data_IF_827082350862
#
_entry.id   IF_827082350862
#
_cell.length_a   1.000
_cell.length_b   1.000
_cell.length_c   1.000
_cell.angle_alpha   90.00
_cell.angle_beta   90.00
_cell.angle_gamma   90.00
#
_symmetry.space_group_name_H-M   'P 1'
#
loop_
_entity.id
_entity.type
_entity.pdbx_description
1 polymer ?
#
# COMPACT_ATOMS: atom_id res chain seq x y z
N UNK A 1 5.04 28.68 -31.07
CA UNK A 1 4.63 27.70 -29.81
C UNK A 1 5.07 26.49 -30.24
N UNK A 2 6.18 25.48 -28.88
CA UNK A 2 6.40 24.33 -29.01
C UNK A 2 5.60 23.55 -28.35
N UNK A 3 5.36 22.61 -28.81
CA UNK A 3 3.82 20.94 -28.46
C UNK A 3 4.93 20.97 -26.99
N UNK A 4 4.07 20.52 -25.72
CA UNK A 4 4.66 20.39 -24.65
C UNK A 4 4.65 18.76 -24.56
N UNK A 5 5.05 18.16 -24.74
CA UNK A 5 5.48 16.13 -24.64
C UNK A 5 5.00 16.16 -23.42
N UNK A 6 3.35 15.26 -23.17
CA UNK A 6 3.01 14.52 -22.05
C UNK A 6 3.04 13.21 -22.53
N UNK A 7 2.56 12.12 -21.29
CA UNK A 7 2.08 10.92 -21.20
C UNK A 7 1.05 10.86 -20.09
N UNK A 8 0.27 9.70 -21.01
CA UNK A 8 -0.91 9.49 -19.68
C UNK A 8 -0.58 8.74 -18.73
N UNK A 9 -0.45 9.18 -17.30
CA UNK A 9 0.16 8.39 -16.19
C UNK A 9 -1.31 8.57 -14.96
N UNK A 10 -1.07 7.50 -14.54
CA UNK A 10 -2.18 7.10 -12.71
C UNK A 10 -1.67 8.31 -12.43
N UNK A 11 -2.91 9.05 -11.87
CA UNK A 11 -2.64 9.91 -10.86
C UNK A 11 -3.26 9.98 -9.42
N UNK A 12 -4.19 9.30 -9.59
CA UNK A 12 -5.04 8.83 -8.31
C UNK A 12 -5.97 7.66 -8.48
N UNK A 13 -5.69 6.72 -7.19
CA UNK A 13 -6.93 5.80 -6.91
C UNK A 13 -7.79 6.13 -6.32
N UNK A 14 -9.06 6.01 -6.65
CA UNK A 14 -10.27 5.94 -5.97
C UNK A 14 -10.59 5.02 -5.17
N UNK A 15 -11.14 5.01 -4.08
CA UNK A 15 -11.14 3.88 -3.00
C UNK A 15 -10.18 3.97 -2.17
N UNK A 16 -10.57 3.13 -1.39
CA UNK A 16 -9.47 2.77 0.10
C UNK A 16 -9.89 2.23 1.57
N UNK A 17 -9.81 2.41 2.39
CA UNK A 17 -10.17 1.76 3.86
C UNK A 17 -11.66 2.47 4.31
N UNK A 18 -12.62 1.67 4.65
CA UNK A 18 -14.19 2.30 4.78
C UNK A 18 -13.72 3.10 6.18
N UNK A 19 -14.70 4.03 6.13
CA UNK A 19 -14.53 4.92 7.11
C UNK A 19 -16.13 5.43 7.61
N UNK A 20 -16.31 5.50 8.88
CA UNK A 20 -17.60 6.34 9.29
C UNK A 20 -17.91 7.53 8.87
N UNK A 21 -18.88 8.51 9.41
CA UNK A 21 -18.54 10.21 9.54
C UNK A 21 -17.28 11.36 10.21
N UNK A 22 -16.80 9.97 11.45
CA UNK A 22 -15.93 10.18 12.05
C UNK A 22 -14.28 10.02 11.86
N UNK A 23 -14.51 9.57 10.27
CA UNK A 23 -13.32 8.99 9.90
C UNK A 23 -12.59 7.79 10.60
N UNK A 24 -13.06 6.71 11.50
CA UNK A 24 -13.02 5.68 12.08
C UNK A 24 -13.34 4.93 11.17
N UNK A 25 -12.34 3.75 11.42
CA UNK A 25 -12.28 2.47 10.40
C UNK A 25 -13.10 1.90 11.31
N UNK A 26 -13.07 -0.11 11.09
CA UNK A 26 -13.71 -0.90 11.88
C UNK A 26 -13.29 -1.15 12.74
N UNK A 27 -11.73 -0.79 12.96
CA UNK A 27 -10.60 -0.84 14.20
C UNK A 27 -10.32 0.15 14.84
N UNK A 28 -11.31 0.21 15.85
CA UNK A 28 -11.15 1.41 16.86
C UNK A 28 -10.25 2.32 17.15
N UNK A 29 -9.58 3.04 16.80
CA UNK A 29 -8.61 3.68 17.00
C UNK A 29 -7.71 3.97 15.49
N UNK A 30 -7.99 3.27 14.55
CA UNK A 30 -7.57 3.22 12.83
C UNK A 30 -8.37 4.40 12.53
N UNK A 31 -7.86 5.78 12.49
CA UNK A 31 -8.56 6.89 12.01
C UNK A 31 -7.77 6.91 10.08
N UNK A 32 -8.58 7.02 9.20
CA UNK A 32 -8.32 6.79 7.99
C UNK A 32 -8.96 8.59 7.04
N UNK A 33 -7.91 9.95 6.98
CA UNK A 33 -8.07 10.50 6.70
C UNK A 33 -7.71 10.89 5.12
N UNK A 34 -8.50 11.58 4.39
CA UNK A 34 -8.39 12.01 2.78
C UNK A 34 -8.01 11.34 1.94
N UNK A 35 -6.99 10.78 1.14
CA UNK A 35 -7.26 9.77 -0.13
C UNK A 35 -7.12 8.36 0.51
N UNK A 36 -6.60 8.19 1.50
CA UNK A 36 -6.45 6.71 2.37
C UNK A 36 -7.83 6.24 2.34
N UNK A 37 -8.67 7.05 2.51
CA UNK A 37 -10.25 6.36 2.78
C UNK A 37 -10.89 6.00 1.62
N UNK A 38 -12.20 5.38 1.66
CA UNK A 38 -12.94 5.01 0.55
C UNK A 38 -13.94 5.95 -0.18
N UNK A 39 -13.79 7.85 0.32
CA UNK A 39 -14.35 8.52 0.10
C UNK A 39 -15.69 8.34 -0.65
N UNK A 40 -16.25 9.52 -0.72
CA UNK A 40 -17.60 9.48 -2.28
C UNK A 40 -18.02 10.33 -2.85
N UNK A 41 -16.18 10.38 -3.76
CA UNK A 41 -15.69 10.54 -4.96
C UNK A 41 -16.49 9.94 -6.24
N UNK A 42 -17.15 8.50 -6.02
CA UNK A 42 -17.27 7.66 -7.00
C UNK A 42 -16.33 7.01 -7.73
N UNK A 43 -16.88 6.67 -9.19
CA UNK A 43 -15.74 6.25 -10.05
C UNK A 43 -14.75 7.22 -10.73
N UNK A 44 -15.08 8.59 -10.57
CA UNK A 44 -14.25 9.82 -11.23
C UNK A 44 -14.50 10.89 -10.36
N UNK A 45 -13.83 11.36 -9.45
CA UNK A 45 -13.58 12.40 -8.58
C UNK A 45 -13.29 14.09 -9.62
N UNK A 46 -14.07 15.11 -9.03
CA UNK A 46 -13.77 16.17 -9.60
C UNK A 46 -12.31 16.94 -9.58
N UNK A 47 -12.16 17.86 -10.22
CA UNK A 47 -10.39 18.20 -10.01
C UNK A 47 -10.47 19.39 -8.61
N UNK A 48 -9.24 18.75 -8.07
CA UNK A 48 -8.96 19.48 -6.98
C UNK A 48 -9.94 18.88 -5.70
N UNK A 49 -11.07 17.89 -5.91
CA UNK A 49 -11.94 17.71 -4.86
C UNK A 49 -11.60 16.73 -3.99
N UNK A 50 -10.41 15.36 -4.00
CA UNK A 50 -9.76 15.04 -3.25
C UNK A 50 -8.58 15.91 -2.21
N UNK A 51 -7.91 16.69 -2.90
CA UNK A 51 -7.23 17.85 -1.32
C UNK A 51 -8.06 18.59 -0.42
N UNK A 52 -9.39 19.17 -1.11
CA UNK A 52 -10.13 19.30 -0.59
C UNK A 52 -10.96 18.50 0.26
N UNK A 53 -11.05 17.54 -0.19
CA UNK A 53 -11.40 16.74 0.69
C UNK A 53 -10.37 16.47 2.38
N UNK A 54 -8.97 16.14 2.16
CA UNK A 54 -7.86 15.79 2.48
C UNK A 54 -7.75 17.07 3.57
N UNK A 55 -8.17 18.33 3.55
CA UNK A 55 -8.12 19.28 4.34
C UNK A 55 -8.91 19.29 5.21
N UNK A 56 -10.63 19.03 4.43
CA UNK A 56 -11.92 18.90 5.36
C UNK A 56 -11.56 18.06 6.53
N UNK A 57 -11.10 16.99 6.46
CA UNK A 57 -11.09 15.69 7.26
C UNK A 57 -10.04 16.61 8.20
N UNK A 58 -8.45 16.56 7.83
CA UNK A 58 -7.58 17.25 8.65
C UNK A 58 -8.23 18.31 9.65
N UNK A 59 -9.14 19.07 8.92
CA UNK A 59 -9.10 20.73 10.02
C UNK A 59 -10.65 20.17 11.22
N UNK A 60 -11.41 19.76 10.04
CA UNK A 60 -12.49 19.85 10.50
C UNK A 60 -12.60 18.83 11.19
N UNK A 61 -12.73 17.59 11.33
CA UNK A 61 -13.08 16.29 11.53
C UNK A 61 -11.85 15.06 12.24
N UNK A 62 -10.54 15.20 12.25
CA UNK A 62 -9.92 14.27 12.54
C UNK A 62 -9.71 14.87 14.26
N UNK A 63 -9.68 16.33 14.13
CA UNK A 63 -9.04 16.96 15.83
C UNK A 63 -9.90 16.77 16.34
N UNK A 64 -11.50 16.32 16.26
CA UNK A 64 -12.45 16.02 17.26
C UNK A 64 -12.68 14.69 17.50
N UNK A 65 -12.07 13.94 16.42
CA UNK A 65 -12.36 12.21 16.80
C UNK A 65 -11.53 11.99 17.32
N UNK A 66 -10.47 12.42 17.52
CA UNK A 66 -8.97 12.25 18.20
C UNK A 66 -9.33 12.53 19.66
N UNK A 67 -9.49 13.97 19.97
CA UNK A 67 -10.57 14.18 21.42
C UNK A 67 -11.34 13.55 21.85
N UNK A 68 -12.27 13.26 20.94
CA UNK A 68 -13.31 12.09 21.84
C UNK A 68 -12.96 10.99 21.50
N UNK A 69 -11.85 10.69 21.41
CA UNK A 69 -11.29 8.94 21.04
C UNK A 69 -10.70 8.98 22.67
N UNK A 70 -9.32 9.75 22.55
CA UNK A 70 -8.58 9.87 24.02
C UNK A 70 -9.38 10.26 25.10
N UNK A 71 -10.66 11.00 25.05
CA UNK A 71 -11.39 11.67 26.20
C UNK A 71 -12.34 10.06 26.50
N UNK A 72 -12.68 8.68 25.67
CA UNK A 72 -13.89 8.13 25.75
C UNK A 72 -12.35 6.85 26.32
N UNK A 73 -11.96 6.69 25.77
CA UNK A 73 -11.04 5.27 25.76
C UNK A 73 -9.92 5.40 26.61
N UNK A 74 -9.64 4.28 27.96
CA UNK A 74 -8.34 4.26 28.64
C UNK A 74 -7.22 3.74 27.91
N UNK A 75 -6.32 4.32 27.19
CA UNK A 75 -5.16 3.71 26.54
C UNK A 75 -4.26 2.99 27.77
N UNK A 76 -3.89 1.79 27.48
CA UNK A 76 -2.68 1.11 28.36
C UNK A 76 -1.35 1.70 27.63
N UNK A 77 -0.84 2.00 28.49
CA UNK A 77 0.67 2.34 28.21
C UNK A 77 1.42 1.49 27.28
N UNK A 78 1.70 1.48 26.17
CA UNK A 78 2.77 0.00 25.18
C UNK A 78 3.57 0.72 25.64
N UNK A 79 4.91 -0.54 25.82
CA UNK A 79 6.27 -0.17 25.63
C UNK A 79 6.30 -1.42 24.64
N UNK A 80 8.30 -1.42 24.73
CA UNK A 80 8.85 -2.24 24.18
C UNK A 80 8.90 -3.71 24.84
N UNK A 81 8.53 -3.86 25.92
CA UNK A 81 8.38 -5.39 26.83
C UNK A 81 6.96 -5.67 26.67
N UNK A 82 6.32 -5.00 26.18
CA UNK A 82 4.61 -5.28 26.01
C UNK A 82 4.71 -6.68 24.74
N UNK A 83 3.94 -8.24 25.16
CA UNK A 83 3.86 -8.99 23.92
C UNK A 83 3.68 -8.50 22.76
N UNK A 84 2.36 -7.77 22.91
CA UNK A 84 2.68 -7.43 21.45
C UNK A 84 3.71 -6.39 20.43
N UNK A 85 4.03 -6.03 21.25
CA UNK A 85 5.43 -5.24 20.52
C UNK A 85 6.18 -6.02 19.97
N UNK A 86 6.79 -6.93 20.81
CA UNK A 86 7.46 -8.00 20.60
C UNK A 86 7.30 -8.53 19.40
N UNK A 87 5.87 -9.60 19.62
CA UNK A 87 5.40 -9.91 18.53
C UNK A 87 5.54 -9.40 16.91
N UNK A 88 5.44 -8.03 16.98
CA UNK A 88 5.41 -7.21 15.67
C UNK A 88 6.57 -6.95 15.12
N UNK A 89 7.61 -7.31 16.19
CA UNK A 89 9.26 -6.35 15.87
C UNK A 89 9.59 -7.54 15.61
N UNK A 90 9.43 -9.18 15.62
CA UNK A 90 9.60 -10.26 15.02
C UNK A 90 8.76 -10.53 14.02
N UNK A 91 7.99 -10.21 13.46
CA UNK A 91 7.35 -10.89 12.53
C UNK A 91 7.97 -9.62 11.30
N UNK A 92 8.52 -8.34 11.83
CA UNK A 92 9.52 -8.05 10.94
C UNK A 92 10.81 -8.11 10.48
N UNK A 93 11.27 -8.51 11.36
CA UNK A 93 12.77 -9.76 11.64
C UNK A 93 12.79 -11.11 10.60
N UNK A 94 11.23 -11.78 10.92
CA UNK A 94 11.52 -12.92 10.16
C UNK A 94 10.72 -12.86 8.59
N UNK A 95 10.50 -11.63 8.40
CA UNK A 95 10.24 -11.63 6.82
C UNK A 95 11.55 -10.96 6.27
N UNK A 96 12.35 -10.03 6.56
CA UNK A 96 13.54 -9.64 6.28
C UNK A 96 14.71 -10.77 6.24
N UNK A 97 14.91 -11.53 7.39
CA UNK A 97 15.51 -12.67 6.92
C UNK A 97 15.03 -13.71 6.19
N UNK A 98 13.57 -13.80 5.59
CA UNK A 98 13.08 -14.31 4.64
C UNK A 98 13.62 -13.69 3.35
N UNK A 99 13.18 -12.67 3.20
CA UNK A 99 14.12 -11.98 1.59
C UNK A 99 15.33 -12.47 1.68
N UNK A 100 16.47 -12.05 2.62
CA UNK A 100 17.85 -11.73 2.59
C UNK A 100 18.26 -13.58 2.40
N UNK A 101 17.62 -14.83 2.96
CA UNK A 101 17.52 -15.87 2.83
C UNK A 101 17.62 -16.83 1.33
N UNK A 102 16.44 -16.02 0.44
CA UNK A 102 16.52 -16.27 -1.00
C UNK A 102 17.63 -16.41 -1.75
N UNK A 103 17.43 -17.45 -2.55
CA UNK A 103 18.88 -17.49 -3.02
C UNK A 103 18.42 -17.75 -4.58
N UNK A 104 17.42 -17.07 -5.52
CA UNK A 104 16.57 -17.36 -6.25
C UNK A 104 17.76 -16.90 -7.81
N UNK A 105 17.08 -16.14 -9.02
CA UNK A 105 17.95 -15.99 -10.12
C UNK A 105 17.08 -14.50 -10.40
N UNK A 106 15.88 -14.18 -10.07
CA UNK A 106 15.71 -13.35 -10.33
C UNK A 106 15.67 -11.79 -9.32
N UNK A 107 16.25 -10.73 -10.16
CA UNK A 107 15.97 -9.10 -9.23
C UNK A 107 15.14 -8.81 -8.90
N UNK A 108 14.51 -8.10 -7.71
CA UNK A 108 13.68 -7.53 -7.01
C UNK A 108 12.75 -6.45 -8.60
N UNK A 109 13.67 -5.72 -9.31
CA UNK A 109 13.50 -5.13 -10.53
C UNK A 109 12.73 -5.86 -11.53
N UNK A 110 12.86 -6.84 -11.74
CA UNK A 110 12.56 -7.82 -12.80
C UNK A 110 11.00 -8.10 -12.30
N UNK A 111 10.76 -8.38 -11.02
CA UNK A 111 9.65 -8.06 -10.35
C UNK A 111 8.63 -7.18 -10.39
N UNK A 112 9.27 -6.30 -10.27
CA UNK A 112 8.28 -5.01 -10.34
C UNK A 112 8.32 -4.67 -12.06
N UNK A 113 8.85 -4.80 -12.31
CA UNK A 113 8.69 -4.22 -14.20
C UNK A 113 7.51 -5.40 -14.35
N UNK A 114 7.50 -6.77 -13.79
CA UNK A 114 6.47 -7.27 -14.66
C UNK A 114 5.55 -7.40 -14.02
N UNK A 115 5.12 -7.07 -12.95
CA UNK A 115 3.52 -6.28 -12.16
C UNK A 115 3.71 -5.39 -12.75
N UNK A 116 4.10 -4.60 -12.44
CA UNK A 116 3.64 -2.84 -13.66
C UNK A 116 3.50 -2.99 -15.33
N UNK A 117 3.83 -4.09 -15.54
CA UNK A 117 3.79 -4.28 -17.23
C UNK A 117 2.34 -5.24 -16.87
N UNK A 118 2.08 -5.82 -16.11
CA UNK A 118 0.70 -6.66 -15.98
C UNK A 118 -0.96 -5.84 -15.89
N UNK A 119 -0.72 -4.57 -14.62
CA UNK A 119 -1.39 -4.02 -14.36
C UNK A 119 -1.23 -3.06 -15.26
N UNK A 120 -0.73 -2.04 -16.27
CA UNK A 120 -0.34 -1.45 -17.14
C UNK A 120 -1.32 -1.99 -18.58
N UNK A 121 -1.10 -3.66 -18.56
CA UNK A 121 -1.56 -4.02 -20.02
C UNK A 121 -3.49 -4.48 -19.24
N UNK A 122 -3.36 -5.26 -18.48
CA UNK A 122 -4.73 -5.29 -18.14
C UNK A 122 -5.66 -5.08 -17.11
N UNK A 123 -5.07 -4.08 -16.36
CA UNK A 123 -5.59 -3.30 -15.27
C UNK A 123 -5.67 -1.42 -15.16
N UNK A 124 -5.23 -1.42 -16.34
CA UNK A 124 -4.85 0.46 -16.94
C UNK A 124 -6.31 1.20 -17.32
N UNK A 125 -6.24 2.16 -18.29
CA UNK A 125 -7.46 2.92 -18.15
C UNK A 125 -8.42 2.02 -19.42
N UNK A 126 -8.16 0.91 -20.30
CA UNK A 126 -8.49 0.24 -21.38
C UNK A 126 -9.13 -1.38 -20.94
N UNK A 127 -9.90 -1.36 -20.08
CA UNK A 127 -10.13 -2.72 -19.12
C UNK A 127 -11.33 -3.22 -19.87
N UNK A 128 -11.21 -5.01 -20.01
CA UNK A 128 -12.32 -5.52 -20.16
C UNK A 128 -12.27 -7.08 -19.70
N UNK A 129 -13.14 -7.46 -19.68
CA UNK A 129 -13.45 -8.59 -18.95
C UNK A 129 -11.89 -9.94 -18.64
N UNK A 130 -11.46 -10.00 -20.24
CA UNK A 130 -10.88 -10.94 -20.30
C UNK A 130 -9.35 -10.59 -20.08
N UNK A 131 -8.77 -9.18 -20.03
CA UNK A 131 -8.00 -8.77 -19.69
C UNK A 131 -7.61 -8.80 -18.05
N UNK A 132 -8.59 -8.49 -17.03
CA UNK A 132 -9.24 -8.72 -15.68
C UNK A 132 -8.59 -9.90 -15.38
N UNK A 133 -9.29 -11.28 -16.21
CA UNK A 133 -9.62 -12.16 -15.29
C UNK A 133 -8.02 -13.15 -15.93
N UNK A 134 -7.16 -12.16 -16.78
CA UNK A 134 -5.68 -12.69 -17.22
C UNK A 134 -5.06 -12.10 -15.75
N UNK A 135 -5.27 -10.86 -15.89
CA UNK A 135 -4.53 -10.45 -14.34
C UNK A 135 -4.67 -10.77 -12.71
N UNK A 136 -6.02 -11.41 -12.83
CA UNK A 136 -6.49 -12.34 -11.92
C UNK A 136 -5.58 -13.86 -11.82
N UNK A 137 -4.83 -14.26 -12.53
CA UNK A 137 -4.79 -15.64 -12.87
C UNK A 137 -2.96 -14.99 -12.80
N UNK A 138 -2.48 -13.88 -13.25
CA UNK A 138 -0.71 -13.64 -14.03
C UNK A 138 -0.14 -13.06 -12.52
N UNK A 139 -1.11 -12.42 -11.40
CA UNK A 139 -0.56 -11.75 -10.31
C UNK A 139 -0.28 -13.06 -9.06
N UNK A 140 -1.20 -13.89 -9.06
CA UNK A 140 -0.89 -14.39 -7.96
C UNK A 140 0.39 -15.54 -8.32
N UNK A 141 0.44 -16.08 -9.68
CA UNK A 141 1.31 -16.79 -10.02
C UNK A 141 2.96 -15.95 -10.54
N UNK A 142 2.68 -14.55 -10.15
CA UNK A 142 4.00 -13.60 -9.79
C UNK A 142 4.86 -13.26 -8.80
N UNK A 143 3.01 -13.77 -7.56
CA UNK A 143 3.92 -13.94 -6.46
C UNK A 143 4.17 -15.23 -5.86
N UNK A 144 4.02 -15.58 -6.29
CA UNK A 144 4.58 -17.36 -5.91
C UNK A 144 5.40 -17.71 -6.06
N UNK A 145 5.87 -17.31 -7.79
CA UNK A 145 7.34 -17.28 -8.33
C UNK A 145 7.71 -16.20 -7.27
N UNK A 146 7.73 -15.02 -6.93
CA UNK A 146 8.83 -13.82 -6.19
C UNK A 146 9.14 -14.13 -5.06
N UNK A 147 8.20 -15.81 -4.46
CA UNK A 147 8.87 -15.98 -2.92
C UNK A 147 9.59 -17.24 -3.29
N UNK A 148 9.93 -17.92 -4.11
CA UNK A 148 10.33 -18.80 -4.52
C UNK A 148 11.84 -18.57 -5.35
N UNK A 149 11.61 -17.59 -6.45
CA UNK A 149 12.81 -17.19 -7.55
C UNK A 149 13.57 -15.84 -7.00
N UNK A 150 13.58 -14.75 -5.69
CA UNK A 150 13.71 -13.81 -5.63
C UNK A 150 15.32 -14.41 -5.11
N UNK A 151 16.13 -13.03 -5.66
CA UNK A 151 17.34 -12.77 -4.82
C UNK A 151 17.48 -11.22 -4.52
N UNK A 152 18.22 -11.49 -3.27
CA UNK A 152 18.52 -9.70 -2.83
C UNK A 152 19.63 -10.15 -1.97
N UNK A 153 20.99 -9.18 -3.02
CA UNK A 153 22.17 -9.29 -2.62
C UNK A 153 22.18 -8.05 -1.47
N UNK A 154 23.62 -8.62 -0.47
CA UNK A 154 23.79 -7.55 0.22
C UNK A 154 23.23 -8.23 1.73
N UNK A 155 23.46 -7.49 3.08
CA UNK A 155 22.80 -7.97 4.27
C UNK A 155 22.02 -6.89 4.72
N UNK A 156 21.66 -7.05 6.27
CA UNK A 156 20.58 -6.31 7.32
C UNK A 156 21.56 -5.52 7.57
N UNK A 157 22.93 -5.28 7.85
CA UNK A 157 23.88 -4.78 9.01
C UNK A 157 23.78 -3.07 8.43
N UNK A 158 23.62 -2.96 6.78
CA UNK A 158 23.97 -1.90 6.32
C UNK A 158 22.37 -1.20 5.31
N UNK A 159 22.41 -0.42 5.00
CA UNK A 159 21.43 0.15 4.36
C UNK A 159 21.86 -0.29 3.15
N UNK A 160 20.33 -1.36 3.40
CA UNK A 160 20.44 -2.24 1.18
C UNK A 160 19.57 -1.69 0.97
N UNK A 161 19.19 -1.21 -0.03
CA UNK A 161 18.06 -0.98 -1.24
C UNK A 161 17.79 -1.76 -2.07
N UNK A 162 18.02 -2.60 -2.24
CA UNK A 162 17.25 -4.18 -2.78
C UNK A 162 16.45 -4.66 -1.97
N UNK A 163 17.16 -4.57 -0.33
CA UNK A 163 16.17 -5.49 0.53
C UNK A 163 15.05 -4.24 1.31
N UNK A 164 15.02 -3.16 1.10
CA UNK A 164 13.52 -2.20 0.98
C UNK A 164 12.97 -2.64 -0.44
N UNK A 165 13.13 -2.03 -1.41
CA UNK A 165 12.58 -2.31 -2.43
C UNK A 165 12.03 -4.00 -2.54
N UNK A 166 12.20 -4.94 -2.14
CA UNK A 166 11.77 -6.68 -1.78
C UNK A 166 10.95 -5.92 -0.99
N UNK A 167 10.66 -5.62 0.04
CA UNK A 167 9.79 -5.70 1.04
C UNK A 167 8.56 -4.73 0.40
N UNK A 168 8.97 -3.50 -0.36
CA UNK A 168 7.68 -2.60 -0.93
C UNK A 168 7.27 -3.53 -2.41
N UNK A 169 7.75 -4.33 -3.12
CA UNK A 169 7.33 -5.30 -4.14
C UNK A 169 6.40 -6.57 -3.35
N UNK A 170 7.20 -6.87 -2.36
CA UNK A 170 6.12 -7.95 -1.53
C UNK A 170 4.72 -7.33 -1.62
N UNK A 171 4.91 -5.69 -0.96
CA UNK A 171 3.67 -5.27 -0.78
C UNK A 171 2.32 -5.20 -2.19
N UNK A 172 3.48 -5.02 -2.81
CA UNK A 172 2.56 -4.25 -3.98
C UNK A 172 1.96 -5.68 -5.01
N UNK A 173 2.50 -7.24 -4.84
CA UNK A 173 1.90 -8.21 -5.07
C UNK A 173 0.92 -8.95 -4.37
N UNK A 174 0.36 -8.11 -2.88
CA UNK A 174 -0.30 -8.16 -2.15
C UNK A 174 -1.80 -7.55 -2.15
N UNK A 175 -1.25 -6.76 -2.83
CA UNK A 175 -2.21 -5.37 -3.01
C UNK A 175 -2.50 -5.77 -4.74
N UNK A 176 -1.77 -6.18 -5.62
CA UNK A 176 -2.06 -6.17 -7.07
C UNK A 176 -3.11 -7.45 -6.98
#
# INVERSE_FOLDING_TARGET
>A
KVPMRIFPASHYTMGGLWVDYNLMSTIPGLLVGGEANFSDHGANRLGASALMQGLADGYFILPYTVGNYLASTKLEKVDESHPEARAAVAVVEERMKRLLSMKGKRTVTSFHRELGKIMWEHCGMGRNKAGLEQALQKIPALREEFWKNLTVPGTADDLNQSLEMAGRVADFLDLG
#
